data_IF_396201779042
#
_entry.id   IF_396201779042
#
_cell.length_a   1.000
_cell.length_b   1.000
_cell.length_c   1.000
_cell.angle_alpha   90.00
_cell.angle_beta   90.00
_cell.angle_gamma   90.00
#
_symmetry.space_group_name_H-M   'P 1'
#
loop_
_entity.id
_entity.type
_entity.pdbx_description
1 polymer ?
#
# COMPACT_ATOMS: atom_id res chain seq x y z
N UNK A 1 -24.52 -5.89 -31.59
CA UNK A 1 -24.15 -5.33 -30.12
C UNK A 1 -22.76 -4.81 -29.65
N UNK A 2 -22.76 -3.11 -30.03
CA UNK A 2 -21.43 -2.17 -29.61
C UNK A 2 -20.82 -2.39 -28.52
N UNK A 3 -19.37 -2.68 -28.26
CA UNK A 3 -19.11 -2.85 -26.96
C UNK A 3 -19.49 -1.09 -26.52
N UNK A 4 -19.97 -1.08 -25.22
CA UNK A 4 -20.31 0.32 -23.98
C UNK A 4 -18.78 0.64 -24.02
N UNK A 5 -18.61 2.04 -24.81
CA UNK A 5 -17.89 2.87 -24.73
C UNK A 5 -17.62 2.80 -23.28
N UNK A 6 -16.81 2.72 -22.15
CA UNK A 6 -16.61 3.33 -21.20
C UNK A 6 -16.21 4.85 -21.04
N UNK A 7 -17.31 5.36 -19.91
CA UNK A 7 -17.29 6.51 -19.69
C UNK A 7 -15.68 7.29 -19.66
N UNK A 8 -16.03 8.86 -19.85
CA UNK A 8 -14.50 8.98 -20.07
C UNK A 8 -13.50 9.01 -18.56
N UNK A 9 -14.91 9.22 -17.65
CA UNK A 9 -14.79 8.97 -16.26
C UNK A 9 -14.15 7.99 -15.61
N UNK A 10 -14.56 6.82 -15.64
CA UNK A 10 -14.51 5.06 -15.49
C UNK A 10 -13.06 5.18 -15.94
N UNK A 11 -12.44 5.45 -17.50
CA UNK A 11 -11.29 5.40 -17.84
C UNK A 11 -10.22 5.82 -16.91
N UNK A 12 -10.38 7.32 -17.03
CA UNK A 12 -9.25 8.10 -15.83
C UNK A 12 -9.40 7.91 -14.44
N UNK A 13 -10.62 6.75 -14.05
CA UNK A 13 -10.51 6.22 -12.64
C UNK A 13 -9.53 4.77 -12.96
N UNK A 14 -9.69 4.23 -13.86
CA UNK A 14 -9.26 3.06 -13.86
C UNK A 14 -7.34 3.03 -14.52
N UNK A 15 -7.01 4.15 -15.31
CA UNK A 15 -5.68 4.49 -15.73
C UNK A 15 -4.91 5.08 -13.80
N UNK A 16 -6.08 5.90 -13.34
CA UNK A 16 -5.41 5.86 -12.29
C UNK A 16 -5.17 4.63 -10.90
N UNK A 17 -6.16 4.20 -11.08
CA UNK A 17 -6.05 2.78 -10.56
C UNK A 17 -4.64 2.18 -10.90
N UNK A 18 -4.71 1.80 -12.52
CA UNK A 18 -3.36 0.94 -12.36
C UNK A 18 -1.94 1.61 -12.76
N UNK A 19 -2.07 3.05 -12.79
CA UNK A 19 -0.95 4.12 -12.10
C UNK A 19 -0.43 4.00 -10.46
N UNK A 20 -1.24 3.54 -9.78
CA UNK A 20 -1.39 3.65 -8.31
C UNK A 20 -0.28 2.04 -7.79
N UNK A 21 -1.34 1.31 -8.39
CA UNK A 21 -0.50 0.04 -8.22
C UNK A 21 1.07 -0.39 -9.27
N UNK A 22 0.95 0.43 -9.95
CA UNK A 22 2.80 0.49 -10.28
C UNK A 22 3.76 1.11 -9.77
N UNK A 23 3.22 2.14 -8.93
CA UNK A 23 4.13 2.96 -8.16
C UNK A 23 3.67 2.40 -7.31
N UNK A 24 3.23 1.43 -6.40
CA UNK A 24 3.20 0.55 -5.29
C UNK A 24 3.98 -0.49 -5.66
N UNK A 25 4.06 -1.21 -6.60
CA UNK A 25 4.82 -2.41 -6.91
C UNK A 25 6.33 -2.03 -7.27
N UNK A 26 6.71 -0.66 -7.79
CA UNK A 26 8.57 -0.45 -7.63
C UNK A 26 8.91 0.16 -6.46
N UNK A 27 7.87 0.80 -5.33
CA UNK A 27 8.55 1.31 -4.34
C UNK A 27 7.77 0.58 -2.83
N UNK A 28 7.02 -0.40 -3.00
CA UNK A 28 6.79 -1.48 -2.03
C UNK A 28 6.05 -2.63 -2.54
N UNK A 29 6.85 -3.75 -3.23
CA UNK A 29 6.59 -4.71 -4.06
C UNK A 29 6.01 -5.81 -2.64
N UNK A 30 7.39 -5.96 -2.16
CA UNK A 30 7.23 -7.03 -0.97
C UNK A 30 6.02 -6.40 0.13
N UNK A 31 6.05 -5.44 0.21
CA UNK A 31 4.58 -5.22 1.08
C UNK A 31 3.52 -5.41 0.86
N UNK A 32 2.76 -5.64 -0.35
CA UNK A 32 1.86 -5.09 -1.10
C UNK A 32 1.71 -6.62 -1.52
N UNK A 33 3.07 -7.72 -2.21
CA UNK A 33 2.66 -8.51 -2.07
C UNK A 33 2.33 -9.51 -1.18
N UNK A 34 2.76 -9.22 -0.34
CA UNK A 34 2.60 -10.07 1.31
C UNK A 34 0.89 -9.82 1.44
N UNK A 35 1.17 -8.73 2.35
CA UNK A 35 -0.55 -8.58 1.95
C UNK A 35 -1.73 -9.36 0.87
N UNK A 36 -1.61 -9.18 -0.02
CA UNK A 36 -2.01 -9.75 -1.31
C UNK A 36 -2.20 -11.11 -0.91
N UNK A 37 -1.04 -11.87 -0.74
CA UNK A 37 -0.85 -13.68 -0.61
C UNK A 37 -1.56 -13.51 1.04
N UNK A 38 -1.31 -13.31 1.84
CA UNK A 38 -1.86 -13.53 3.19
C UNK A 38 -3.60 -13.08 3.05
N UNK A 39 -3.99 -12.07 2.44
CA UNK A 39 -5.43 -12.10 2.22
C UNK A 39 -5.86 -13.05 1.65
N UNK A 40 -5.50 -13.88 0.09
CA UNK A 40 -5.65 -14.66 -0.41
C UNK A 40 -5.44 -15.83 0.56
N UNK A 41 -4.77 -16.10 0.98
CA UNK A 41 -4.51 -17.34 1.75
C UNK A 41 -5.65 -17.63 2.99
N UNK A 42 -5.95 -16.29 3.45
CA UNK A 42 -7.42 -16.24 4.74
C UNK A 42 -8.54 -17.13 4.20
N UNK A 43 -8.90 -16.34 2.67
CA UNK A 43 -9.83 -16.32 1.67
C UNK A 43 -10.06 -17.66 1.50
N UNK A 44 -8.75 -18.32 0.87
CA UNK A 44 -8.87 -19.82 0.77
C UNK A 44 -8.63 -21.08 1.76
N UNK A 45 -8.45 -20.67 2.47
CA UNK A 45 -8.48 -21.18 4.35
C UNK A 45 -9.95 -21.41 4.88
N UNK A 46 -10.77 -20.18 4.36
CA UNK A 46 -12.06 -19.46 4.67
C UNK A 46 -12.08 -19.16 6.69
N UNK A 47 -10.92 -18.26 6.43
CA UNK A 47 -10.30 -18.12 7.65
C UNK A 47 -10.85 -16.68 8.19
N UNK A 48 -11.36 -16.65 9.81
CA UNK A 48 -12.14 -15.85 9.69
C UNK A 48 -11.27 -14.49 10.36
N UNK A 49 -11.79 -13.03 9.83
CA UNK A 49 -11.19 -11.58 10.52
C UNK A 49 -10.86 -11.74 11.95
N UNK A 50 -9.34 -11.53 12.20
CA UNK A 50 -8.77 -11.67 13.69
C UNK A 50 -8.01 -13.09 14.08
N UNK A 51 -8.21 -13.91 12.78
CA UNK A 51 -7.82 -15.30 13.21
C UNK A 51 -6.39 -15.73 12.75
N UNK A 52 -5.81 -16.77 13.25
CA UNK A 52 -4.17 -16.95 12.39
C UNK A 52 -4.37 -17.28 10.85
N UNK A 53 -3.55 -16.99 10.22
CA UNK A 53 -3.17 -17.42 9.25
C UNK A 53 -2.41 -18.36 8.80
N UNK A 54 -3.13 -19.55 8.37
CA UNK A 54 -1.64 -20.51 8.03
C UNK A 54 -0.64 -20.41 6.41
N UNK A 55 0.26 -20.44 7.21
CA UNK A 55 1.31 -20.29 6.17
C UNK A 55 1.87 -18.78 6.03
N UNK A 56 1.73 -17.84 7.07
CA UNK A 56 1.76 -16.55 6.92
C UNK A 56 2.95 -16.12 8.09
N UNK A 57 3.61 -16.60 8.81
CA UNK A 57 4.62 -17.00 9.72
C UNK A 57 5.38 -15.20 10.04
N UNK A 58 5.39 -14.84 11.18
CA UNK A 58 6.24 -13.61 11.71
C UNK A 58 7.88 -13.11 10.91
N UNK A 59 8.23 -14.41 10.26
CA UNK A 59 9.74 -14.32 10.01
C UNK A 59 9.29 -13.77 8.82
N UNK A 60 8.28 -13.84 8.15
CA UNK A 60 8.83 -13.33 6.62
C UNK A 60 8.27 -12.30 6.63
N UNK A 61 7.51 -11.89 7.29
CA UNK A 61 7.04 -10.38 7.70
C UNK A 61 8.34 -9.71 7.66
N UNK A 62 9.34 -9.85 8.61
CA UNK A 62 10.23 -9.03 9.62
C UNK A 62 11.36 -8.10 8.39
N UNK A 63 12.08 -9.15 7.10
CA UNK A 63 12.42 -8.15 6.72
C UNK A 63 11.66 -7.63 5.76
N UNK A 64 10.71 -7.53 5.74
CA UNK A 64 9.57 -6.64 4.61
C UNK A 64 9.53 -4.92 6.03
N UNK A 65 8.99 -5.52 7.12
CA UNK A 65 9.41 -3.98 7.99
C UNK A 65 10.26 -2.93 8.41
N UNK A 66 11.41 -4.42 8.30
CA UNK A 66 12.84 -3.49 8.50
C UNK A 66 12.80 -2.62 6.93
N UNK A 67 12.70 -2.91 5.85
CA UNK A 67 12.72 -2.40 4.50
C UNK A 67 11.95 -1.09 4.51
N UNK A 68 11.16 -1.52 4.91
CA UNK A 68 10.35 -0.21 4.72
C UNK A 68 10.72 0.69 5.89
N UNK A 69 10.64 0.30 6.51
CA UNK A 69 11.41 1.41 7.97
C UNK A 69 12.89 1.79 7.62
N UNK A 70 13.47 1.35 6.92
CA UNK A 70 14.79 1.92 6.46
C UNK A 70 14.33 3.18 5.33
N UNK A 71 13.31 2.81 3.71
CA UNK A 71 13.17 3.53 2.97
C UNK A 71 11.93 4.52 2.78
N UNK A 72 11.18 4.24 3.63
CA UNK A 72 9.31 4.74 3.32
C UNK A 72 9.24 6.21 2.92
N UNK A 73 10.15 7.22 4.13
CA UNK A 73 10.10 8.34 3.77
C UNK A 73 10.66 9.14 2.34
N UNK A 74 12.17 8.32 1.44
CA UNK A 74 12.32 8.61 0.25
C UNK A 74 11.76 8.00 -0.44
N UNK A 75 10.96 6.97 -0.51
CA UNK A 75 10.42 6.54 -1.02
C UNK A 75 8.78 7.05 -1.72
N UNK A 76 8.50 7.72 -0.48
CA UNK A 76 7.11 8.86 -0.78
C UNK A 76 7.63 9.81 -1.09
N UNK A 77 8.51 10.63 -0.96
CA UNK A 77 9.17 11.69 -1.18
C UNK A 77 9.30 11.29 -3.22
N UNK A 78 10.00 10.09 -3.62
CA UNK A 78 10.23 9.77 -5.09
C UNK A 78 8.84 9.72 -5.58
N UNK A 79 8.07 8.50 -4.57
CA UNK A 79 6.79 8.95 -5.66
C UNK A 79 6.08 10.12 -6.14
N UNK A 80 5.89 11.21 -5.26
CA UNK A 80 5.72 12.61 -5.09
C UNK A 80 6.77 13.18 -5.98
N UNK A 81 7.71 13.16 -6.68
CA UNK A 81 8.25 13.78 -7.71
C UNK A 81 8.00 12.60 -9.22
N UNK A 82 8.12 11.44 -8.93
CA UNK A 82 7.46 10.76 -10.34
C UNK A 82 5.92 11.41 -10.96
N UNK A 83 4.73 11.15 -9.64
CA UNK A 83 3.60 12.18 -9.59
C UNK A 83 3.52 13.42 -10.58
N UNK A 84 4.84 14.42 -10.13
CA UNK A 84 4.63 15.52 -10.58
C UNK A 84 5.51 15.53 -12.01
N UNK A 85 6.42 14.65 -12.22
CA UNK A 85 6.94 14.61 -13.94
C UNK A 85 6.03 14.15 -14.35
N UNK A 86 5.18 12.83 -14.23
CA UNK A 86 4.42 12.39 -15.18
C UNK A 86 2.74 13.24 -15.13
N UNK A 87 2.58 13.87 -14.51
CA UNK A 87 1.23 14.75 -14.35
C UNK A 87 1.45 16.06 -14.49
N UNK A 88 2.56 16.22 -15.37
CA UNK A 88 2.71 18.02 -15.12
C UNK A 88 2.01 18.81 -15.83
N UNK A 89 1.58 18.39 -17.04
CA UNK A 89 0.55 19.05 -17.96
C UNK A 89 -0.50 18.31 -17.53
N UNK A 90 -1.26 18.10 -16.54
CA UNK A 90 -2.45 17.65 -16.63
C UNK A 90 -2.99 18.07 -14.88
N UNK A 91 -4.09 18.64 -14.88
CA UNK A 91 -5.13 19.16 -13.74
C UNK A 91 -5.40 18.03 -12.41
N UNK A 92 -4.43 16.76 -13.03
CA UNK A 92 -5.24 15.34 -12.37
C UNK A 92 -3.68 15.27 -11.04
N UNK A 93 -2.65 15.01 -11.52
CA UNK A 93 -1.60 15.19 -10.30
C UNK A 93 -1.55 15.11 -9.17
N UNK A 94 -2.47 15.90 -8.46
CA UNK A 94 -2.86 15.75 -6.91
C UNK A 94 -4.18 15.03 -6.56
N UNK A 95 -4.56 14.37 -7.44
CA UNK A 95 -5.41 13.56 -7.15
C UNK A 95 -4.82 12.12 -6.97
N UNK A 96 -4.18 11.42 -8.35
CA UNK A 96 -2.91 10.39 -8.14
C UNK A 96 -2.23 10.54 -7.72
N UNK A 97 -1.57 11.47 -6.85
CA UNK A 97 -0.45 11.59 -5.79
C UNK A 97 -1.54 11.36 -4.21
N UNK A 98 -2.73 11.97 -4.42
CA UNK A 98 -3.43 11.29 -3.17
C UNK A 98 -3.86 10.39 -3.18
N UNK A 99 -4.44 9.49 -4.08
CA UNK A 99 -4.63 7.95 -4.41
C UNK A 99 -3.38 7.17 -4.34
N UNK A 100 -2.14 7.76 -4.64
CA UNK A 100 -0.58 6.63 -4.18
C UNK A 100 -0.95 6.58 -3.26
N UNK A 101 -0.90 7.65 -1.98
CA UNK A 101 -0.71 7.95 -0.59
C UNK A 101 -2.05 7.30 0.04
N UNK A 102 -2.87 7.53 -0.68
CA UNK A 102 -3.90 6.53 0.06
C UNK A 102 -3.57 5.12 0.23
N UNK A 103 -3.66 4.37 -0.71
CA UNK A 103 -3.36 3.12 -1.57
C UNK A 103 -2.11 2.62 -0.73
N UNK A 104 -1.35 2.90 -0.61
CA UNK A 104 0.16 3.24 0.54
C UNK A 104 -0.59 2.78 2.03
N UNK A 105 -1.07 3.73 2.71
CA UNK A 105 -1.44 3.75 3.99
C UNK A 105 -2.39 2.45 4.25
N UNK A 106 -3.21 2.25 3.30
CA UNK A 106 -4.26 1.25 3.31
C UNK A 106 -3.48 -0.35 3.25
N UNK A 107 -2.60 -0.39 2.47
CA UNK A 107 -1.86 -1.79 2.46
C UNK A 107 -0.92 -1.74 3.57
N UNK A 108 -0.49 -0.28 4.32
CA UNK A 108 0.53 -0.51 5.42
C UNK A 108 -0.12 -1.06 6.82
N UNK A 109 -1.53 -0.29 6.52
CA UNK A 109 -2.56 -0.69 7.62
C UNK A 109 -2.71 -1.98 7.78
N UNK A 110 -3.28 -2.44 6.28
CA UNK A 110 -3.99 -3.93 6.37
C UNK A 110 -2.20 -5.15 6.73
N UNK A 111 -1.35 -4.78 6.63
CA UNK A 111 0.22 -5.34 6.67
C UNK A 111 0.11 -5.42 8.01
N UNK A 112 -0.15 -4.53 9.42
CA UNK A 112 0.17 -4.66 10.74
C UNK A 112 -1.39 -5.09 11.36
N UNK A 113 -2.41 -5.45 10.73
CA UNK A 113 -3.47 -5.62 11.36
C UNK A 113 -2.93 -7.52 10.68
N UNK A 114 -2.68 -7.98 9.69
CA UNK A 114 -2.74 -9.41 9.32
C UNK A 114 -1.51 -10.02 10.28
N UNK A 115 -0.37 -9.04 11.02
CA UNK A 115 0.63 -9.35 11.12
C UNK A 115 0.54 -9.53 12.63
N UNK A 116 -0.66 -8.25 13.21
CA UNK A 116 -1.35 -9.02 14.32
C UNK A 116 -1.33 -9.96 14.72
N UNK A 117 -2.34 -10.71 13.91
CA UNK A 117 -3.71 -12.42 13.95
C UNK A 117 -2.17 -13.27 13.82
N UNK A 118 -0.90 -13.14 13.76
CA UNK A 118 0.30 -13.88 13.70
C UNK A 118 1.10 -14.38 15.53
N UNK A 119 -0.05 -14.44 16.41
CA UNK A 119 0.19 -14.39 17.70
C UNK A 119 1.68 -13.38 18.16
N UNK A 120 2.63 -13.74 19.36
CA UNK A 120 3.44 -12.76 20.07
C UNK A 120 4.38 -12.19 19.26
N UNK A 121 4.85 -13.04 18.58
CA UNK A 121 5.82 -12.61 17.20
C UNK A 121 5.33 -11.72 16.65
N UNK A 122 4.13 -12.17 16.04
CA UNK A 122 3.85 -10.76 15.08
C UNK A 122 3.80 -9.23 15.64
N UNK A 123 2.82 -9.73 17.26
CA UNK A 123 2.77 -8.14 17.96
C UNK A 123 4.01 -7.86 18.12
N UNK A 124 4.90 -8.00 18.29
CA UNK A 124 6.47 -7.76 19.15
C UNK A 124 6.66 -6.79 17.58
N UNK A 125 6.57 -7.53 16.23
CA UNK A 125 7.17 -6.60 15.11
C UNK A 125 6.41 -5.52 15.16
N UNK A 126 4.88 -5.92 15.03
CA UNK A 126 4.13 -4.18 14.90
C UNK A 126 4.27 -3.50 15.85
N UNK A 127 4.95 -4.06 17.21
CA UNK A 127 5.70 -2.75 18.23
C UNK A 127 6.74 -1.51 17.30
N UNK A 128 7.80 -2.63 17.02
CA UNK A 128 8.78 -2.19 16.06
C UNK A 128 8.79 -1.47 14.80
N UNK A 129 7.38 -1.90 14.22
CA UNK A 129 7.33 -1.07 13.05
C UNK A 129 7.23 0.47 13.04
N UNK A 130 6.94 0.88 11.71
CA UNK A 130 7.04 2.77 11.34
C UNK A 130 5.57 2.81 12.54
N UNK A 131 5.03 3.58 13.28
CA UNK A 131 3.50 4.12 13.42
C UNK A 131 3.34 5.01 12.45
N UNK A 132 1.38 4.24 12.69
CA UNK A 132 1.06 5.06 11.38
C UNK A 132 0.70 6.29 10.71
N UNK A 133 0.85 6.96 12.45
CA UNK A 133 0.65 8.59 12.66
C UNK A 133 1.98 8.99 12.08
N UNK A 134 3.20 8.94 11.99
CA UNK A 134 3.95 9.57 11.56
C UNK A 134 4.07 9.40 9.60
N UNK A 135 3.79 8.40 9.10
CA UNK A 135 3.20 8.18 7.75
C UNK A 135 2.34 9.20 7.64
N UNK A 136 0.90 9.15 7.99
CA UNK A 136 -0.03 10.31 7.77
C UNK A 136 1.13 11.60 8.22
N UNK A 137 1.48 12.14 8.79
CA UNK A 137 2.04 13.31 9.33
C UNK A 137 2.90 13.43 7.44
N UNK A 138 3.69 12.35 7.03
CA UNK A 138 4.53 12.85 5.85
C UNK A 138 4.24 12.76 4.45
N UNK A 139 2.93 12.01 4.48
CA UNK A 139 1.75 12.12 3.51
C UNK A 139 0.68 13.44 3.73
N UNK A 140 0.51 14.33 4.57
CA UNK A 140 0.03 15.10 4.73
C UNK A 140 1.10 16.32 4.34
N UNK A 141 2.59 16.61 4.44
CA UNK A 141 3.39 17.28 4.38
C UNK A 141 3.80 17.08 2.56
N UNK A 142 3.35 16.11 2.13
CA UNK A 142 3.83 16.03 0.77
C UNK A 142 2.53 16.60 -0.34
N UNK A 143 1.21 15.91 0.24
CA UNK A 143 0.23 16.14 -0.49
C UNK A 143 -0.41 17.61 -0.40
N UNK A 144 0.02 18.60 0.55
CA UNK A 144 -0.48 20.17 1.01
C UNK A 144 1.11 20.43 0.12
N UNK A 145 1.77 20.29 -0.04
CA UNK A 145 2.75 20.79 -1.22
C UNK A 145 2.72 21.12 -2.27
#
# INVERSE_FOLDING_TARGET
MLPRSLDPQDQLSSCTGLFVDDQLGVHFRDLTDWVRKAEQAAKRAATPEGHHIPGFAPQQAAPILRDFAARWQSSIEAMAREVALQFAETGCGRDVLQASMTSLLKYYTRFLELLKRQGAEGLTLVREAVNVPSIMYEIKRITKA
#
